data_IF_548016324105
#
_entry.id   IF_548016324105
#
_cell.length_a   1.000
_cell.length_b   1.000
_cell.length_c   1.000
_cell.angle_alpha   90.00
_cell.angle_beta   90.00
_cell.angle_gamma   90.00
#
_symmetry.space_group_name_H-M   'P 1'
#
loop_
_entity.id
_entity.type
_entity.pdbx_description
1 polymer ?
#
# COMPACT_ATOMS: atom_id res chain seq x y z
N UNK A 1 -16.29 6.21 16.41
CA UNK A 1 -14.70 6.68 16.82
C UNK A 1 -14.19 6.14 18.62
N UNK A 2 -13.34 5.05 18.90
CA UNK A 2 -13.02 4.87 20.09
C UNK A 2 -12.98 5.32 21.32
N UNK A 3 -12.46 6.66 21.12
CA UNK A 3 -12.48 7.73 22.23
C UNK A 3 -11.19 7.32 23.12
N UNK A 4 -10.34 6.79 22.63
CA UNK A 4 -8.85 6.76 23.23
C UNK A 4 -7.51 8.09 23.19
N UNK A 5 -7.21 8.39 23.54
CA UNK A 5 -6.31 9.11 23.78
C UNK A 5 -5.14 8.90 23.36
N UNK A 6 -4.51 9.54 22.53
CA UNK A 6 -3.11 8.83 21.60
C UNK A 6 -2.38 10.45 22.06
N UNK A 7 -1.14 10.82 22.96
CA UNK A 7 -0.19 11.87 22.98
C UNK A 7 0.38 11.78 21.85
N UNK A 8 1.13 10.82 21.05
CA UNK A 8 2.38 10.68 20.00
C UNK A 8 1.94 9.57 19.22
N UNK A 9 1.94 10.18 18.31
CA UNK A 9 2.04 8.30 17.29
C UNK A 9 3.24 8.76 16.35
N UNK A 10 4.03 7.77 15.68
CA UNK A 10 4.91 7.84 14.63
C UNK A 10 5.03 6.25 14.14
N UNK A 11 5.28 6.63 12.49
CA UNK A 11 5.45 5.42 12.14
C UNK A 11 6.71 5.47 11.25
N UNK A 12 7.45 3.94 11.26
CA UNK A 12 8.68 4.44 10.19
C UNK A 12 8.43 3.06 9.22
N UNK A 13 8.31 3.66 7.91
CA UNK A 13 8.21 2.60 6.87
C UNK A 13 9.58 2.19 6.00
N UNK A 14 10.09 0.86 5.67
CA UNK A 14 10.65 1.25 4.47
C UNK A 14 10.80 -0.14 3.61
N UNK A 15 10.61 0.32 2.48
CA UNK A 15 10.34 -0.41 1.28
C UNK A 15 11.53 -0.60 0.31
N UNK A 16 11.69 -1.88 0.25
CA UNK A 16 12.34 -2.81 -0.42
C UNK A 16 11.94 -3.62 -2.13
N UNK A 17 12.40 -2.45 -2.97
CA UNK A 17 11.86 -2.97 -4.13
C UNK A 17 12.92 -2.59 -5.12
N UNK A 18 12.70 -3.28 -6.60
CA UNK A 18 14.07 -3.34 -7.58
C UNK A 18 12.74 -2.66 -8.78
N UNK A 19 13.45 -2.00 -9.59
CA UNK A 19 13.09 -1.78 -11.17
C UNK A 19 14.43 -1.76 -11.86
N UNK A 20 13.98 -2.19 -13.08
CA UNK A 20 15.01 -3.00 -13.96
C UNK A 20 14.33 -3.18 -15.51
N UNK A 21 15.20 -3.32 -16.35
CA UNK A 21 15.06 -3.73 -17.35
C UNK A 21 15.52 -2.37 -18.43
N UNK A 22 14.54 -2.36 -19.93
CA UNK A 22 15.30 -1.58 -20.52
C UNK A 22 13.91 -0.53 -21.64
N UNK A 23 13.94 0.83 -21.26
CA UNK A 23 12.98 1.60 -21.72
C UNK A 23 13.22 1.31 -23.21
N UNK A 24 14.24 1.47 -23.96
CA UNK A 24 14.17 1.20 -25.65
C UNK A 24 13.63 0.03 -25.73
N UNK A 25 13.98 -1.66 -25.17
CA UNK A 25 13.47 -2.33 -25.72
C UNK A 25 11.97 -3.13 -24.72
N UNK A 26 11.31 -2.24 -24.33
CA UNK A 26 10.36 -2.28 -23.70
C UNK A 26 9.74 -3.56 -22.59
N UNK A 27 11.31 -3.81 -21.64
CA UNK A 27 11.49 -4.95 -21.12
C UNK A 27 11.23 -3.79 -19.47
N UNK A 28 10.95 -2.96 -19.03
CA UNK A 28 10.77 -2.17 -17.92
C UNK A 28 9.56 -3.13 -17.27
N UNK A 29 10.36 -3.49 -15.71
CA UNK A 29 9.54 -4.41 -14.67
C UNK A 29 10.03 -3.68 -13.46
N UNK A 30 8.84 -3.52 -12.53
CA UNK A 30 9.45 -3.13 -11.00
C UNK A 30 8.94 -4.73 -10.49
N UNK A 31 9.45 -4.83 -9.11
CA UNK A 31 8.52 -6.13 -8.05
C UNK A 31 9.31 -5.15 -6.84
N UNK A 32 8.27 -5.47 -5.69
CA UNK A 32 8.62 -5.21 -4.41
C UNK A 32 8.99 -6.72 -3.57
N UNK A 33 9.55 -6.76 -3.18
CA UNK A 33 10.48 -8.03 -1.96
C UNK A 33 10.06 -7.95 -0.90
N UNK A 34 9.81 -6.28 -0.26
CA UNK A 34 8.89 -6.48 0.92
C UNK A 34 8.85 -4.73 1.59
N UNK A 35 7.57 -4.87 2.45
CA UNK A 35 7.39 -3.27 3.47
C UNK A 35 7.47 -3.88 4.69
N UNK A 36 8.53 -3.01 5.51
CA UNK A 36 8.51 -3.33 6.65
C UNK A 36 7.91 -1.95 7.29
N UNK A 37 6.76 -2.03 8.73
CA UNK A 37 6.50 -0.87 9.47
C UNK A 37 6.63 -0.79 10.94
N UNK A 38 6.99 0.30 11.50
CA UNK A 38 7.27 0.54 12.84
C UNK A 38 6.21 1.62 13.28
N UNK A 39 5.69 1.27 13.75
CA UNK A 39 4.61 2.03 14.85
C UNK A 39 4.33 1.91 16.40
N UNK A 40 5.31 3.44 16.65
CA UNK A 40 5.56 3.90 18.09
C UNK A 40 4.34 4.77 18.49
N UNK A 41 3.68 4.28 19.50
CA UNK A 41 2.41 5.25 19.93
C UNK A 41 2.50 5.35 21.49
N UNK A 42 2.19 6.83 21.93
CA UNK A 42 2.58 7.15 23.45
C UNK A 42 1.18 7.69 24.17
N UNK A 43 1.08 6.70 24.85
CA UNK A 43 -0.70 6.87 25.98
C UNK A 43 -0.69 6.51 26.86
N UNK A 44 -1.33 7.07 27.93
CA UNK A 44 -1.78 6.33 29.23
C UNK A 44 -3.14 5.41 28.90
N UNK A 45 -3.57 5.19 27.62
CA UNK A 45 -4.58 4.53 28.14
C UNK A 45 -4.31 2.64 28.04
N UNK A 46 -5.25 1.95 28.98
CA UNK A 46 -4.62 1.04 29.14
C UNK A 46 -4.62 -0.49 27.89
N UNK A 47 -3.76 -0.95 28.07
CA UNK A 47 -2.66 -1.40 27.14
C UNK A 47 -3.64 -2.72 26.05
N UNK A 48 -4.77 -2.87 27.00
CA UNK A 48 -6.21 -3.88 25.56
C UNK A 48 -7.05 -3.02 25.13
N UNK A 49 -7.34 -1.56 25.62
CA UNK A 49 -7.90 -0.77 24.35
C UNK A 49 -6.76 -0.12 23.32
N UNK A 50 -5.73 -0.02 23.84
CA UNK A 50 -4.67 0.38 22.48
C UNK A 50 -4.51 -0.73 21.41
N UNK A 51 -4.30 -2.06 22.50
CA UNK A 51 -4.71 -2.74 21.18
C UNK A 51 -5.49 -3.54 20.74
N UNK A 52 -6.69 -3.00 20.99
CA UNK A 52 -7.78 -2.66 20.21
C UNK A 52 -7.90 -1.80 19.24
N UNK A 53 -7.56 -0.83 19.29
CA UNK A 53 -7.38 0.45 18.47
C UNK A 53 -6.15 0.01 17.57
N UNK A 54 -5.52 -0.29 17.86
CA UNK A 54 -3.89 -0.23 16.63
C UNK A 54 -4.61 -1.84 16.02
N UNK A 55 -5.07 -2.65 16.37
CA UNK A 55 -5.57 -3.79 15.01
C UNK A 55 -6.89 -3.14 14.27
N UNK A 56 -7.54 -2.39 14.77
CA UNK A 56 -8.76 -1.78 14.02
C UNK A 56 -8.06 -0.14 13.24
N UNK A 57 -7.06 0.06 13.64
CA UNK A 57 -5.93 1.26 12.52
C UNK A 57 -5.30 0.06 11.80
N UNK A 58 -4.52 -0.72 11.76
CA UNK A 58 -3.68 -1.93 11.25
C UNK A 58 -4.58 -2.50 10.08
N UNK A 59 -6.09 -3.21 10.28
CA UNK A 59 -6.79 -3.39 9.75
C UNK A 59 -7.69 -2.65 8.68
N UNK A 60 -7.84 -1.39 9.01
CA UNK A 60 -9.01 -0.50 8.39
C UNK A 60 -7.26 0.65 7.02
N UNK A 61 -6.47 -0.19 7.12
CA UNK A 61 -5.46 0.97 6.42
C UNK A 61 -5.16 0.27 5.16
N UNK A 62 -5.78 0.61 4.20
CA UNK A 62 -5.53 0.65 3.02
C UNK A 62 -4.57 0.45 2.14
N UNK A 63 -3.30 1.17 2.48
CA UNK A 63 -2.28 1.30 2.16
C UNK A 63 -1.12 0.06 2.43
N UNK A 64 -1.35 -0.85 3.51
CA UNK A 64 -1.07 -1.91 4.04
C UNK A 64 -1.31 -2.61 3.21
N UNK A 65 -3.67 -2.80 3.25
CA UNK A 65 -3.98 -3.88 2.15
C UNK A 65 -3.34 -3.95 1.04
N UNK A 66 -3.11 -2.85 0.41
CA UNK A 66 -2.32 -2.69 -1.23
C UNK A 66 -1.19 -3.91 -1.01
N UNK A 67 -0.68 -4.28 0.01
CA UNK A 67 0.87 -5.07 0.17
C UNK A 67 -0.04 -6.49 0.81
N UNK A 68 -0.81 -6.59 1.38
CA UNK A 68 -1.02 -8.26 1.99
C UNK A 68 -2.06 -8.88 0.92
N UNK A 69 -2.93 -8.04 0.20
CA UNK A 69 -3.93 -8.30 -0.42
C UNK A 69 -3.63 -8.20 -2.19
N UNK A 70 -3.85 -9.27 -2.82
CA UNK A 70 -4.05 -9.13 -4.45
C UNK A 70 -5.54 -8.82 -4.66
N UNK A 71 -5.18 -7.43 -5.49
CA UNK A 71 -6.50 -7.19 -6.26
C UNK A 71 -6.40 -7.12 -7.41
N UNK A 72 -7.64 -7.47 -8.44
CA UNK A 72 -7.21 -7.09 -9.76
C UNK A 72 -6.91 -5.97 -10.21
N UNK A 73 -6.26 -5.77 -11.06
CA UNK A 73 -5.74 -4.11 -11.96
C UNK A 73 -6.72 -4.00 -12.86
N UNK A 74 -7.18 -3.05 -12.74
CA UNK A 74 -8.11 -2.96 -14.09
C UNK A 74 -7.75 -1.82 -14.93
N UNK A 75 -7.03 -1.25 -15.86
CA UNK A 75 -7.09 -0.61 -16.62
C UNK A 75 -7.35 -0.18 -18.54
N UNK A 76 -7.40 0.71 -18.43
CA UNK A 76 -7.60 1.34 -19.78
C UNK A 76 -7.21 2.40 -20.45
N UNK A 77 -6.08 2.44 -21.82
CA UNK A 77 -6.41 3.71 -22.15
C UNK A 77 -6.39 3.98 -23.27
N UNK A 78 -6.54 5.52 -23.29
CA UNK A 78 -7.10 6.84 -24.20
C UNK A 78 -5.50 7.19 -25.01
N UNK A 79 -5.30 7.13 -26.42
CA UNK A 79 -4.56 7.72 -27.00
C UNK A 79 -5.29 8.76 -28.12
N UNK A 80 -5.27 10.32 -28.11
CA UNK A 80 -5.94 11.24 -28.83
C UNK A 80 -7.61 11.24 -29.27
N UNK A 81 -7.84 10.82 -27.98
CA UNK A 81 -9.62 10.54 -28.28
C UNK A 81 -9.72 9.20 -28.26
N UNK A 82 -9.36 8.53 -28.58
CA UNK A 82 -9.26 6.95 -29.15
C UNK A 82 -9.09 5.27 -28.06
N UNK A 83 -10.16 5.20 -27.32
CA UNK A 83 -9.49 3.81 -26.93
C UNK A 83 -8.41 3.04 -27.59
N UNK A 84 -6.92 2.56 -27.05
CA UNK A 84 -5.92 1.87 -27.67
C UNK A 84 -5.54 0.83 -26.53
N UNK A 85 -6.16 -0.49 -26.79
CA UNK A 85 -5.56 -1.65 -26.33
C UNK A 85 -4.33 -2.44 -26.03
N UNK A 86 -3.64 -2.66 -25.34
CA UNK A 86 -2.35 -2.94 -24.70
C UNK A 86 -2.31 -4.34 -24.43
N UNK A 87 -2.00 -5.39 -24.90
CA UNK A 87 -1.76 -6.80 -24.10
C UNK A 87 -0.77 -6.81 -23.18
N UNK A 88 -1.54 -7.32 -21.53
CA UNK A 88 -0.07 -7.61 -20.81
C UNK A 88 -0.99 -5.85 -19.76
N UNK A 89 -1.85 -4.62 -20.57
CA UNK A 89 -1.81 -3.56 -19.54
C UNK A 89 -3.16 -2.95 -19.59
N UNK A 90 -4.05 -3.28 -20.56
CA UNK A 90 -5.28 -3.12 -20.40
C UNK A 90 -5.94 -4.07 -20.04
N UNK A 91 -7.23 -4.02 -19.51
CA UNK A 91 -8.01 -5.16 -18.98
C UNK A 91 -9.16 -5.05 -20.29
N UNK A 92 -9.16 -6.38 -21.03
CA UNK A 92 -10.43 -6.14 -21.96
C UNK A 92 -11.51 -5.98 -21.91
#
# INVERSE_FOLDING_TARGET
MMKIEVKRASVKVRFRKLLGGSVLKGTVFNKWDGVDTHLSVESDAPPEKLAHLIRNAKNGCFAEGLFVQPVPLNSTVEVNGAPLPFEGVTSD
#
